data_IF_196284520998
#
_entry.id   IF_196284520998
#
_cell.length_a   1.000
_cell.length_b   1.000
_cell.length_c   1.000
_cell.angle_alpha   90.00
_cell.angle_beta   90.00
_cell.angle_gamma   90.00
#
_symmetry.space_group_name_H-M   'P 1'
#
loop_
_entity.id
_entity.type
_entity.pdbx_description
1 polymer ?
#
# COMPACT_ATOMS: atom_id res chain seq x y z
N UNK A 1 -31.09 -4.15 -1.99
CA UNK A 1 -30.10 -3.31 -2.01
C UNK A 1 -28.85 -3.42 -1.27
N UNK A 2 -28.15 -3.77 -2.17
CA UNK A 2 -26.47 -3.78 -1.37
C UNK A 2 -25.62 -2.95 -1.13
N UNK A 3 -24.37 -3.52 -0.41
CA UNK A 3 -23.89 -2.68 0.29
C UNK A 3 -23.10 -1.81 -0.68
N UNK A 4 -22.80 -0.76 -0.05
CA UNK A 4 -21.89 0.33 -1.15
C UNK A 4 -20.83 -0.67 -0.97
N UNK A 5 -20.00 -1.54 -2.13
CA UNK A 5 -18.41 -2.35 -1.68
C UNK A 5 -17.41 -1.15 -1.92
N UNK A 6 -17.92 -0.38 -2.55
CA UNK A 6 -16.38 0.56 -2.81
C UNK A 6 -15.94 1.55 -1.26
N UNK A 7 -17.09 1.48 -0.17
CA UNK A 7 -16.96 2.10 1.26
C UNK A 7 -16.61 1.32 2.13
N UNK A 8 -16.70 0.01 1.59
CA UNK A 8 -15.89 -0.93 2.53
C UNK A 8 -15.07 -0.92 3.03
N UNK A 9 -14.52 -1.35 4.55
CA UNK A 9 -13.16 -1.23 5.17
C UNK A 9 -12.58 -2.84 4.51
N UNK A 10 -10.97 -2.49 3.60
CA UNK A 10 -10.64 -3.96 3.69
C UNK A 10 -9.13 -3.56 3.99
N UNK A 11 -8.72 -4.56 3.89
CA UNK A 11 -6.89 -5.02 4.15
C UNK A 11 -6.21 -5.48 3.19
N UNK A 12 -5.15 -5.08 3.07
CA UNK A 12 -3.96 -5.92 1.55
C UNK A 12 -2.81 -6.05 2.36
N UNK A 13 -2.18 -6.98 2.15
CA UNK A 13 -0.50 -7.08 2.29
C UNK A 13 0.19 -7.02 0.76
N UNK A 14 1.40 -5.96 0.31
CA UNK A 14 1.66 -5.89 -0.82
C UNK A 14 3.31 -6.19 -0.70
N UNK A 15 3.96 -6.64 -2.18
CA UNK A 15 5.29 -6.76 -2.48
C UNK A 15 5.52 -5.40 -3.48
N UNK A 16 6.45 -4.93 -3.45
CA UNK A 16 6.78 -4.36 -4.95
C UNK A 16 8.23 -5.04 -5.24
N UNK A 17 8.67 -5.21 -6.18
CA UNK A 17 9.38 -5.73 -6.97
C UNK A 17 9.75 -4.90 -8.03
N UNK A 18 11.48 -4.70 -7.99
CA UNK A 18 12.06 -4.07 -9.28
C UNK A 18 13.37 -3.00 -8.36
N UNK A 19 13.67 -1.68 -9.05
CA UNK A 19 14.59 -1.15 -8.98
C UNK A 19 13.48 -0.24 -7.90
N UNK A 20 13.41 -0.27 -6.47
CA UNK A 20 12.41 0.50 -6.08
C UNK A 20 13.37 0.86 -4.29
N UNK A 21 14.67 0.18 -3.43
CA UNK A 21 14.76 0.38 -2.73
C UNK A 21 16.24 1.76 -3.34
N UNK A 22 16.57 2.09 -2.29
CA UNK A 22 17.53 3.37 -2.71
C UNK A 22 16.78 4.48 -3.20
N UNK A 23 15.75 4.56 -3.34
CA UNK A 23 14.81 5.99 -4.19
C UNK A 23 13.76 6.47 -3.64
N UNK A 24 14.20 6.69 -1.85
CA UNK A 24 13.07 6.72 -1.08
C UNK A 24 11.69 6.79 -1.48
N UNK A 25 11.25 5.07 -1.84
CA UNK A 25 10.38 4.53 -1.80
C UNK A 25 9.23 4.84 -0.80
N UNK A 26 9.40 3.73 0.40
CA UNK A 26 8.40 4.08 1.36
C UNK A 26 8.93 5.42 1.71
N UNK A 27 8.70 6.13 1.92
CA UNK A 27 8.75 8.08 2.15
C UNK A 27 7.83 8.10 1.24
N UNK A 28 7.83 7.84 0.01
CA UNK A 28 6.56 8.30 -0.64
C UNK A 28 5.31 7.73 -1.10
N UNK A 29 5.62 6.46 -0.54
CA UNK A 29 4.55 5.17 0.02
C UNK A 29 3.72 5.64 1.23
N UNK A 30 4.34 6.04 1.69
CA UNK A 30 3.52 7.01 3.40
C UNK A 30 3.32 7.92 3.09
N UNK A 31 3.59 8.72 2.11
CA UNK A 31 3.09 10.39 1.62
C UNK A 31 1.86 9.75 1.30
N UNK A 32 2.00 8.89 0.50
CA UNK A 32 0.82 8.88 -0.74
C UNK A 32 -0.60 7.83 -0.02
N UNK A 33 -0.14 7.02 1.31
CA UNK A 33 -0.83 6.14 1.82
C UNK A 33 -1.78 7.53 2.88
N UNK A 34 -0.86 8.57 3.42
CA UNK A 34 -1.90 9.40 4.44
C UNK A 34 -2.55 10.43 2.95
N UNK A 35 -2.26 10.80 2.28
CA UNK A 35 -3.30 11.22 1.33
C UNK A 35 -4.56 11.20 1.07
N UNK A 36 -4.34 9.76 1.06
CA UNK A 36 -5.44 8.35 0.65
C UNK A 36 -6.10 8.24 2.29
N UNK A 37 -5.98 8.95 3.18
CA UNK A 37 -6.44 8.33 4.60
C UNK A 37 -6.36 7.21 4.89
N UNK A 38 -5.30 6.30 4.10
CA UNK A 38 -4.75 4.90 4.43
C UNK A 38 -4.04 4.73 5.54
N UNK A 39 -4.72 3.77 6.78
CA UNK A 39 -3.59 3.20 7.53
C UNK A 39 -2.76 2.20 7.10
N UNK A 40 -1.47 2.02 7.89
CA UNK A 40 -0.76 0.63 7.54
C UNK A 40 0.38 1.00 8.28
N UNK A 41 1.61 0.10 7.04
CA UNK A 41 3.01 0.34 6.96
C UNK A 41 3.59 -0.27 6.13
N UNK A 42 4.92 0.34 5.70
CA UNK A 42 5.77 0.17 4.72
C UNK A 42 6.79 -0.08 4.70
N UNK A 43 8.17 -1.13 4.55
CA UNK A 43 9.09 -0.84 4.79
C UNK A 43 9.97 -1.83 3.61
N UNK A 44 11.27 -2.08 3.95
CA UNK A 44 12.24 -2.01 2.75
C UNK A 44 12.77 -3.94 3.72
N UNK A 45 12.47 -4.98 2.46
CA UNK A 45 12.53 -6.22 2.77
C UNK A 45 14.18 -5.70 2.55
N UNK A 46 14.92 -7.72 2.92
CA UNK A 46 16.21 -7.78 2.96
C UNK A 46 16.20 -8.32 1.81
N UNK A 47 14.74 -8.69 0.24
CA UNK A 47 15.33 -9.13 -0.51
C UNK A 47 15.31 -8.09 -1.60
N UNK A 48 15.47 -6.63 -0.87
CA UNK A 48 15.11 -5.69 -2.21
C UNK A 48 14.22 -5.40 -2.34
N UNK A 49 13.17 -5.70 -1.95
CA UNK A 49 11.65 -5.52 -2.40
C UNK A 49 11.21 -4.25 -1.38
N UNK A 50 10.19 -4.09 -1.48
CA UNK A 50 9.02 -2.94 -0.75
C UNK A 50 7.85 -3.87 -0.38
N UNK A 51 7.80 -4.10 1.53
CA UNK A 51 6.71 -4.78 1.48
C UNK A 51 5.90 -3.76 2.39
N UNK A 52 4.72 -4.22 2.56
CA UNK A 52 3.41 -3.64 3.50
C UNK A 52 2.11 -4.16 3.54
N UNK A 53 1.84 -3.10 4.25
CA UNK A 53 -0.14 -3.96 4.26
C UNK A 53 -0.98 -2.00 4.60
N UNK A 54 -1.79 -2.05 3.99
CA UNK A 54 -2.36 -1.26 3.71
C UNK A 54 -4.00 -1.11 4.09
N UNK A 55 -4.64 -0.65 5.06
CA UNK A 55 -5.89 -0.46 4.91
C UNK A 55 -6.71 0.17 4.83
N UNK A 56 -7.79 0.56 4.36
CA UNK A 56 -8.54 1.95 4.47
C UNK A 56 -10.02 1.56 3.28
N UNK A 57 -10.98 2.48 3.15
CA UNK A 57 -11.98 2.02 1.96
C UNK A 57 -11.75 1.75 0.94
N UNK A 58 -11.77 0.44 0.23
CA UNK A 58 -12.02 -0.20 -0.72
C UNK A 58 -11.28 0.31 -2.23
N UNK A 59 -12.54 1.58 -2.41
CA UNK A 59 -11.91 2.56 -3.14
C UNK A 59 -10.22 3.42 -2.93
N UNK A 60 -9.93 3.63 -2.12
CA UNK A 60 -8.77 4.28 -1.58
C UNK A 60 -7.86 3.09 -1.61
N UNK A 61 -8.08 1.55 -1.33
CA UNK A 61 -6.52 0.84 -1.35
C UNK A 61 -6.72 0.76 -2.49
N UNK A 62 -7.38 0.83 -3.64
CA UNK A 62 -7.36 0.00 -5.02
C UNK A 62 -6.49 1.46 -5.75
N UNK A 63 -6.41 2.57 -5.25
CA UNK A 63 -5.78 4.00 -5.74
C UNK A 63 -4.42 3.59 -5.25
N UNK A 64 -4.63 3.27 -4.09
CA UNK A 64 -3.13 3.24 -3.46
C UNK A 64 -2.06 2.01 -4.30
N UNK A 65 -2.87 0.61 -4.61
CA UNK A 65 -2.37 -0.25 -5.33
C UNK A 65 -2.33 0.09 -7.06
N UNK A 66 -2.81 0.84 -7.45
CA UNK A 66 -2.51 1.03 -8.53
C UNK A 66 -1.06 2.13 -8.48
N UNK A 67 -0.92 2.73 -7.55
CA UNK A 67 0.40 4.09 -7.75
C UNK A 67 1.62 2.86 -7.44
N UNK A 68 1.62 1.91 -6.32
CA UNK A 68 2.51 1.45 -5.56
C UNK A 68 3.02 -0.32 -7.41
N UNK A 69 1.62 -0.21 -8.18
CA UNK A 69 1.83 -1.07 -9.26
C UNK A 69 2.51 -0.47 -10.47
N UNK A 70 2.08 0.84 -11.08
CA UNK A 70 2.62 1.97 -12.07
C UNK A 70 2.96 3.23 -11.90
N UNK A 71 3.10 4.11 -10.69
CA UNK A 71 3.54 4.94 -10.22
C UNK A 71 5.20 4.95 -9.75
N UNK A 72 5.29 4.65 -8.39
CA UNK A 72 6.10 4.48 -7.81
C UNK A 72 6.80 5.93 -7.51
N UNK A 73 7.71 5.76 -6.34
CA UNK A 73 8.48 7.32 -5.78
C UNK A 73 9.49 7.75 -7.58
N UNK A 74 9.72 8.56 -7.96
CA UNK A 74 10.58 9.25 -8.66
C UNK A 74 11.85 8.35 -8.58
N UNK A 75 12.22 8.01 -10.06
CA UNK A 75 13.49 6.97 -9.92
C UNK A 75 13.05 5.27 -10.13
N UNK A 76 12.19 5.59 -9.29
CA UNK A 76 11.79 3.75 -9.34
C UNK A 76 11.34 2.87 -10.60
N UNK A 77 11.58 1.49 -10.95
CA UNK A 77 11.24 0.86 -11.75
C UNK A 77 10.61 0.39 -11.25
N UNK A 78 9.17 -0.27 -11.15
CA UNK A 78 8.42 -1.34 -10.59
C UNK A 78 8.34 -2.46 -11.80
N UNK A 79 8.82 -3.45 -11.22
CA UNK A 79 9.00 -5.18 -12.46
C UNK A 79 7.41 -5.48 -12.07
N UNK A 80 6.69 -5.95 -10.50
CA UNK A 80 5.37 -6.04 -10.58
C UNK A 80 5.40 -5.57 -9.03
N UNK A 81 3.85 -5.60 -8.84
CA UNK A 81 3.54 -5.44 -7.54
C UNK A 81 2.50 -7.10 -7.08
N UNK A 82 2.68 -7.86 -6.36
CA UNK A 82 1.93 -8.94 -5.54
C UNK A 82 1.20 -8.32 -4.24
N UNK A 83 -0.08 -8.86 -4.42
CA UNK A 83 -0.44 -8.56 -3.15
C UNK A 83 -1.41 -9.99 -2.69
N UNK A 84 -1.50 -10.09 -1.15
CA UNK A 84 -1.75 -10.99 -0.68
C UNK A 84 -2.67 -10.97 0.89
N UNK A 85 -3.28 -11.67 1.26
CA UNK A 85 -4.21 -11.95 2.29
C UNK A 85 -5.01 -10.20 1.99
N UNK A 86 -6.03 -10.34 1.01
CA UNK A 86 -6.99 -9.65 0.59
C UNK A 86 -8.17 -9.97 1.75
N UNK A 87 -8.33 -8.94 2.40
CA UNK A 87 -10.00 -9.47 3.41
C UNK A 87 -10.61 -8.28 3.55
N UNK A 88 -11.59 -8.15 4.23
CA UNK A 88 -12.87 -7.02 4.46
C UNK A 88 -12.56 -7.13 5.86
N UNK A 89 -13.12 -5.75 6.38
CA UNK A 89 -12.58 -6.20 8.02
C UNK A 89 -13.74 -4.71 8.68
N UNK A 90 -13.99 -5.33 9.57
CA UNK A 90 -15.00 -4.23 10.34
C UNK A 90 -14.97 -2.83 10.52
N UNK A 91 -13.71 -2.85 10.94
CA UNK A 91 -13.23 -1.38 10.71
C UNK A 91 -11.31 -1.29 10.94
N UNK A 92 -10.65 -0.28 10.32
CA UNK A 92 -9.43 -0.74 10.21
C UNK A 92 -8.87 -0.96 11.63
N UNK A 93 -7.21 -1.74 11.62
CA UNK A 93 -6.75 -2.13 13.05
C UNK A 93 -5.60 -0.73 13.04
N UNK A 94 -5.15 -0.15 11.51
CA UNK A 94 -4.24 0.82 11.66
C UNK A 94 -4.96 1.89 11.58
N UNK A 95 -3.81 3.38 12.37
CA UNK A 95 -5.14 4.46 12.09
C UNK A 95 -4.34 5.04 10.91
N UNK A 96 -3.28 5.30 11.75
CA UNK A 96 -1.94 6.18 10.85
C UNK A 96 -1.09 5.50 9.68
N UNK A 97 -0.06 5.55 8.67
CA UNK A 97 0.65 4.97 8.32
C UNK A 97 2.36 5.14 8.51
N UNK A 98 3.00 4.14 8.98
CA UNK A 98 4.22 4.23 9.02
C UNK A 98 5.68 3.82 7.93
N UNK A 99 6.39 4.54 8.34
CA UNK A 99 7.95 3.62 7.81
C UNK A 99 8.16 2.67 9.00
N UNK A 100 8.75 1.22 8.52
CA UNK A 100 9.19 0.21 9.44
C UNK A 100 10.59 0.01 9.58
N UNK A 101 11.48 -0.13 10.08
CA UNK A 101 13.03 -0.65 9.79
C UNK A 101 13.16 -1.58 10.38
#
# INVERSE_FOLDING_TARGET
MGVDDAHQIVSVEFEVYGHVQGVYFTKYCRDRAMELGLGGWVKNSKRGTIVGKVQGTKDQVENMVNWLSRTGSPGSKIERCELRDFEYLARQDFRGFSIRF
#
